data_IF_049579302560
#
_entry.id   IF_049579302560
#
_cell.length_a   1.000
_cell.length_b   1.000
_cell.length_c   1.000
_cell.angle_alpha   90.00
_cell.angle_beta   90.00
_cell.angle_gamma   90.00
#
_symmetry.space_group_name_H-M   'P 1'
#
loop_
_entity.id
_entity.type
_entity.pdbx_description
1 polymer ?
#
# COMPACT_ATOMS: atom_id res chain seq x y z
N UNK A 1 -2.85 -5.91 18.71
CA UNK A 1 -2.05 -5.42 17.93
C UNK A 1 -1.79 -6.11 16.80
N UNK A 2 -1.76 -5.74 15.33
CA UNK A 2 -1.15 -6.20 14.26
C UNK A 2 0.37 -5.89 13.64
N UNK A 3 1.46 -6.41 13.36
CA UNK A 3 2.63 -5.59 13.34
C UNK A 3 2.88 -6.65 12.28
N UNK A 4 3.53 -5.53 11.41
CA UNK A 4 4.22 -5.52 10.04
C UNK A 4 5.64 -5.33 9.98
N UNK A 5 6.31 -6.46 9.58
CA UNK A 5 7.99 -5.96 9.56
C UNK A 5 8.18 -5.44 8.18
N UNK A 6 9.09 -4.59 7.94
CA UNK A 6 9.18 -3.52 6.56
C UNK A 6 10.72 -4.00 6.08
N UNK A 7 11.26 -4.94 5.07
CA UNK A 7 12.03 -5.22 4.84
C UNK A 7 12.23 -4.31 3.24
N UNK A 8 13.84 -3.61 3.28
CA UNK A 8 14.45 -3.00 2.02
C UNK A 8 15.37 -3.52 1.24
N UNK A 9 15.47 -3.64 0.36
CA UNK A 9 16.64 -3.99 -0.50
C UNK A 9 16.73 -2.73 -2.20
N UNK A 10 18.09 -2.45 -2.13
CA UNK A 10 17.96 -0.93 -3.13
C UNK A 10 18.66 -2.01 -4.19
N UNK A 11 17.83 -1.75 -5.10
CA UNK A 11 18.38 -2.77 -6.53
C UNK A 11 18.78 -1.47 -8.05
N UNK A 12 19.89 -1.21 -8.62
CA UNK A 12 20.27 -0.62 -9.39
C UNK A 12 19.38 -0.71 -10.57
N UNK A 13 18.56 0.21 -11.29
CA UNK A 13 17.97 -0.35 -12.78
C UNK A 13 18.09 0.95 -13.67
N UNK A 14 18.69 -0.15 -15.01
CA UNK A 14 19.31 0.68 -15.86
C UNK A 14 18.61 0.21 -17.42
N UNK A 15 18.11 1.06 -18.12
CA UNK A 15 17.36 1.33 -19.58
C UNK A 15 15.93 0.56 -19.39
N UNK A 16 14.78 0.56 -18.00
CA UNK A 16 13.95 0.64 -17.56
C UNK A 16 12.91 1.73 -17.01
N UNK A 17 11.98 2.13 -17.52
CA UNK A 17 11.12 3.12 -17.34
C UNK A 17 10.04 2.26 -15.99
N UNK A 18 9.55 3.38 -15.40
CA UNK A 18 8.85 3.10 -13.89
C UNK A 18 7.56 2.56 -14.78
N UNK A 19 6.81 2.99 -16.04
CA UNK A 19 5.94 2.07 -16.45
C UNK A 19 5.57 0.49 -16.88
N UNK A 20 6.90 0.75 -17.29
CA UNK A 20 7.88 -0.75 -17.73
C UNK A 20 7.97 -1.81 -16.53
N UNK A 21 8.49 -1.20 -15.65
CA UNK A 21 8.26 -2.44 -14.25
C UNK A 21 7.40 -2.64 -13.83
N UNK A 22 6.11 -1.60 -13.23
CA UNK A 22 4.85 -1.46 -12.84
C UNK A 22 4.20 -2.83 -13.75
N UNK A 23 4.42 -2.50 -15.31
CA UNK A 23 3.62 -3.75 -15.88
C UNK A 23 4.24 -5.27 -16.29
N UNK A 24 5.56 -5.04 -15.62
CA UNK A 24 5.77 -6.81 -15.28
C UNK A 24 5.48 -6.87 -14.00
N UNK A 25 5.61 -6.29 -13.09
CA UNK A 25 5.01 -6.16 -11.53
C UNK A 25 3.86 -7.17 -11.53
N UNK A 26 2.98 -6.18 -11.77
CA UNK A 26 1.39 -5.70 -11.57
C UNK A 26 0.76 -6.74 -12.37
N UNK A 27 1.46 -7.77 -13.43
CA UNK A 27 0.79 -8.19 -14.23
C UNK A 27 -0.26 -9.36 -13.38
N UNK A 28 -1.79 -9.04 -13.89
CA UNK A 28 -3.11 -10.21 -13.52
C UNK A 28 -3.32 -9.98 -11.64
N UNK A 29 -2.18 -8.14 -11.34
CA UNK A 29 -2.57 -8.37 -9.98
C UNK A 29 -3.03 -7.01 -9.94
N UNK A 30 -3.55 -6.36 -8.63
CA UNK A 30 -3.95 -5.13 -8.16
C UNK A 30 -2.78 -4.60 -7.73
N UNK A 31 -2.91 -3.06 -8.20
CA UNK A 31 -1.90 -2.46 -7.55
C UNK A 31 -1.95 -0.53 -8.44
N UNK A 32 -0.84 -0.30 -7.70
CA UNK A 32 -1.08 1.24 -8.21
C UNK A 32 0.31 1.90 -8.41
N UNK A 33 0.47 2.40 -9.10
CA UNK A 33 1.70 3.48 -9.66
C UNK A 33 1.59 5.02 -9.20
N UNK A 34 1.76 5.87 -8.58
CA UNK A 34 2.01 7.01 -8.49
C UNK A 34 3.09 7.57 -8.61
N UNK A 35 3.57 8.99 -9.34
CA UNK A 35 4.78 9.70 -9.85
C UNK A 35 4.28 10.93 -9.02
N UNK A 36 5.62 11.20 -8.21
CA UNK A 36 5.62 12.72 -7.23
C UNK A 36 6.86 13.70 -8.22
N UNK A 37 6.25 15.34 -8.30
CA UNK A 37 7.62 15.57 -9.10
C UNK A 37 7.73 16.51 -7.88
N UNK A 38 8.67 16.33 -7.38
CA UNK A 38 9.09 17.64 -6.31
C UNK A 38 9.93 17.95 -6.71
N UNK A 39 9.97 19.51 -6.88
CA UNK A 39 11.60 20.87 -7.16
C UNK A 39 12.34 20.79 -6.32
N UNK A 40 12.12 20.02 -5.33
CA UNK A 40 13.25 19.97 -4.06
C UNK A 40 13.66 18.94 -3.98
N UNK A 41 13.28 17.70 -4.30
CA UNK A 41 13.31 16.52 -3.27
C UNK A 41 13.67 15.52 -4.36
N UNK A 42 13.55 15.89 -5.93
CA UNK A 42 14.07 15.44 -6.66
C UNK A 42 12.96 14.85 -7.64
N UNK A 43 12.80 13.35 -8.15
CA UNK A 43 11.36 12.91 -9.02
C UNK A 43 11.46 11.32 -8.41
N UNK A 44 10.25 11.13 -7.74
CA UNK A 44 9.67 9.78 -7.11
C UNK A 44 8.98 9.25 -8.13
N UNK A 45 8.63 7.83 -8.20
CA UNK A 45 8.11 7.16 -8.55
C UNK A 45 7.69 5.90 -7.33
N UNK A 46 6.41 5.85 -7.06
CA UNK A 46 5.93 4.91 -5.86
C UNK A 46 4.96 4.07 -6.69
N UNK A 47 5.05 2.37 -6.32
CA UNK A 47 4.56 1.44 -7.47
C UNK A 47 4.49 0.13 -5.97
N UNK A 48 3.39 -0.89 -6.11
CA UNK A 48 2.83 -1.56 -5.13
C UNK A 48 1.89 -2.42 -6.41
N UNK A 49 2.05 -3.47 -5.98
CA UNK A 49 1.61 -4.69 -6.20
C UNK A 49 0.78 -5.56 -5.52
N UNK A 50 -0.24 -6.54 -5.91
CA UNK A 50 -0.67 -7.44 -5.03
C UNK A 50 -0.82 -7.19 -3.38
N UNK A 51 -2.14 -6.43 -3.10
CA UNK A 51 -2.11 -5.93 -1.57
C UNK A 51 -2.70 -6.63 -0.64
N UNK A 52 -2.78 -6.89 0.21
CA UNK A 52 -2.48 -7.97 1.18
C UNK A 52 -4.15 -7.77 1.68
N UNK A 53 -4.57 -6.69 1.75
CA UNK A 53 -5.79 -6.15 2.39
C UNK A 53 -6.80 -5.03 1.34
N UNK A 54 -7.77 -5.69 0.68
CA UNK A 54 -8.17 -4.70 -0.15
C UNK A 54 -9.59 -3.85 0.69
N UNK A 55 -9.53 -2.63 1.12
CA UNK A 55 -10.47 -1.98 1.74
C UNK A 55 -11.62 -1.12 1.20
N UNK A 56 -13.07 -1.37 1.22
CA UNK A 56 -14.03 -0.68 0.46
C UNK A 56 -14.93 -0.25 1.60
N UNK A 57 -15.35 0.98 1.22
CA UNK A 57 -16.73 1.50 1.72
C UNK A 57 -17.80 1.17 1.13
N UNK A 58 -18.91 1.02 2.01
CA UNK A 58 -20.86 0.95 1.89
C UNK A 58 -21.13 1.81 2.29
N UNK A 59 -22.35 2.61 2.43
CA UNK A 59 -22.94 3.28 3.28
C UNK A 59 -22.88 3.83 4.35
N UNK A 60 -22.65 2.44 5.24
CA UNK A 60 -22.67 2.15 6.32
C UNK A 60 -21.86 1.28 6.61
N UNK A 61 -20.98 1.29 6.40
CA UNK A 61 -20.07 -0.07 6.71
C UNK A 61 -18.56 -0.11 5.89
N UNK A 62 -17.71 -0.63 6.41
CA UNK A 62 -16.08 -1.08 6.07
C UNK A 62 -16.26 -2.11 5.76
N UNK A 63 -15.82 -2.72 4.41
CA UNK A 63 -15.64 -4.02 4.19
C UNK A 63 -14.44 -4.26 3.76
N UNK A 64 -13.50 -5.34 4.57
CA UNK A 64 -11.93 -5.72 4.35
C UNK A 64 -12.13 -6.92 3.98
N UNK A 65 -11.29 -7.06 2.37
CA UNK A 65 -11.16 -8.85 2.01
C UNK A 65 -10.00 -9.09 1.63
N UNK A 66 -9.88 -9.85 2.39
CA UNK A 66 -7.83 -10.11 2.40
C UNK A 66 -7.73 -11.03 1.63
N UNK A 67 -6.66 -11.30 1.61
CA UNK A 67 -5.61 -12.33 0.50
C UNK A 67 -6.26 -13.67 0.16
N UNK A 68 -6.98 -14.38 0.89
CA UNK A 68 -7.57 -15.13 1.05
C UNK A 68 -9.00 -15.41 0.73
N UNK A 69 -9.53 -14.40 -0.22
CA UNK A 69 -11.00 -14.05 -0.77
C UNK A 69 -11.58 -13.84 0.60
N UNK A 70 -11.79 -13.97 2.13
CA UNK A 70 -12.23 -13.80 3.08
C UNK A 70 -12.75 -12.54 3.62
N UNK A 71 -13.98 -12.16 3.95
CA UNK A 71 -14.65 -10.68 3.66
C UNK A 71 -14.80 -10.17 5.73
N UNK A 72 -14.26 -9.64 6.05
CA UNK A 72 -14.55 -8.58 7.50
C UNK A 72 -15.26 -7.58 6.97
N UNK A 73 -16.53 -7.33 7.66
CA UNK A 73 -17.54 -6.29 7.75
C UNK A 73 -17.50 -6.01 8.96
N UNK A 74 -17.17 -4.05 8.84
CA UNK A 74 -17.38 -3.46 10.15
C UNK A 74 -18.84 -2.25 9.72
N UNK A 75 -19.28 -2.65 10.25
CA UNK A 75 -20.60 -1.74 10.43
C UNK A 75 -20.56 -0.13 11.64
N UNK A 76 -20.65 1.03 10.73
CA UNK A 76 -20.86 2.20 11.13
C UNK A 76 -19.91 2.93 10.20
N UNK A 77 -19.63 4.34 10.47
CA UNK A 77 -19.01 5.38 9.61
C UNK A 77 -17.99 4.66 9.24
N UNK A 78 -17.84 4.91 7.82
CA UNK A 78 -16.97 3.97 6.90
C UNK A 78 -15.37 4.78 7.47
N UNK A 79 -15.53 6.57 7.71
CA UNK A 79 -14.22 7.15 7.97
C UNK A 79 -13.56 6.56 9.47
N UNK A 80 -14.30 6.30 10.24
CA UNK A 80 -13.99 6.11 11.50
C UNK A 80 -14.02 4.67 11.47
N UNK A 81 -14.28 3.48 10.87
CA UNK A 81 -13.56 2.04 10.96
C UNK A 81 -12.54 1.98 10.28
N UNK A 82 -12.21 2.82 9.08
CA UNK A 82 -11.14 3.15 8.98
C UNK A 82 -9.48 3.43 9.56
N UNK A 83 -10.56 4.49 10.22
CA UNK A 83 -9.27 5.12 11.31
C UNK A 83 -8.63 3.69 12.23
N UNK A 84 -9.98 3.17 13.10
CA UNK A 84 -9.73 2.11 13.75
C UNK A 84 -8.54 0.89 13.59
N UNK A 85 -9.10 0.72 11.55
CA UNK A 85 -8.20 -0.25 11.26
C UNK A 85 -7.13 0.06 11.00
N UNK A 86 -6.43 1.18 10.50
CA UNK A 86 -5.48 1.86 10.39
C UNK A 86 -4.72 1.78 11.65
N UNK A 87 -5.25 2.22 13.30
CA UNK A 87 -4.75 2.25 14.11
C UNK A 87 -4.32 0.92 14.75
N UNK A 88 -4.75 -0.31 14.25
CA UNK A 88 -4.64 -1.93 14.39
C UNK A 88 -3.31 -2.44 14.29
N UNK A 89 -2.54 -1.49 13.03
CA UNK A 89 -1.01 -1.78 12.78
C UNK A 89 0.07 -1.17 13.43
N UNK A 90 0.99 -2.05 13.75
CA UNK A 90 2.63 -1.14 13.75
C UNK A 90 3.42 -1.24 12.80
N UNK A 91 4.16 -0.70 11.99
CA UNK A 91 5.30 -0.94 11.57
C UNK A 91 6.29 -1.25 12.18
N UNK A 92 7.29 -2.44 11.86
CA UNK A 92 8.31 -2.81 12.42
C UNK A 92 9.56 -1.82 11.13
N UNK A 93 10.27 -1.29 12.01
CA UNK A 93 11.18 -0.45 11.01
C UNK A 93 12.82 -1.56 11.26
N UNK A 94 13.45 -2.35 10.10
CA UNK A 94 14.32 -2.90 9.90
C UNK A 94 15.54 -2.47 9.32
N UNK A 95 15.64 -1.16 8.68
CA UNK A 95 16.25 -0.48 8.11
C UNK A 95 16.43 1.15 8.20
N UNK A 96 16.90 2.36 7.55
CA UNK A 96 16.63 3.69 8.15
C UNK A 96 15.92 4.16 6.84
N UNK A 97 15.01 4.77 7.25
CA UNK A 97 13.69 5.30 6.74
C UNK A 97 13.58 5.91 5.71
N UNK A 98 12.58 5.14 4.82
CA UNK A 98 11.70 6.06 3.27
C UNK A 98 10.85 6.89 4.11
N UNK A 99 11.00 8.04 3.16
CA UNK A 99 9.92 8.77 2.82
C UNK A 99 8.44 7.96 2.84
N UNK A 100 8.34 6.93 2.52
CA UNK A 100 7.25 5.41 2.39
C UNK A 100 7.52 4.33 2.53
N UNK A 101 6.81 3.94 3.91
CA UNK A 101 7.30 2.28 4.39
C UNK A 101 6.00 1.91 4.12
N UNK A 102 5.07 1.78 3.95
CA UNK A 102 3.59 1.38 3.37
C UNK A 102 2.34 1.90 4.43
N UNK A 103 1.86 1.32 4.35
CA UNK A 103 0.47 1.99 4.38
C UNK A 103 -1.08 1.67 3.65
N UNK A 104 -1.63 2.29 3.61
CA UNK A 104 -3.11 2.30 2.83
C UNK A 104 -3.12 3.60 1.48
N UNK A 105 -2.83 2.95 0.30
CA UNK A 105 -3.39 3.89 -0.71
C UNK A 105 -4.31 3.55 -1.34
N UNK A 106 -4.85 4.80 -2.36
CA UNK A 106 -6.32 4.37 -2.86
C UNK A 106 -6.65 6.32 -3.16
#
# INVERSE_FOLDING_TARGET
MRRLKAYKKTVSIVNESAIELYKGLGREKKGFLMESNDKENGRYTFMGVDPQEIIQSDKDSLVITKSDGSREVRKGNPLVRLKEYFDEFEIIKDAEELEFMGGLVG
#
